data_IF_829501907982
#
_entry.id   IF_829501907982
#
_cell.length_a   1.000
_cell.length_b   1.000
_cell.length_c   1.000
_cell.angle_alpha   90.00
_cell.angle_beta   90.00
_cell.angle_gamma   90.00
#
_symmetry.space_group_name_H-M   'P 1'
#
loop_
_entity.id
_entity.type
_entity.pdbx_description
1 polymer ?
#
# COMPACT_ATOMS: atom_id res chain seq x y z
N UNK A 1 35.96 -20.91 -44.87
CA UNK A 1 36.33 -20.13 -43.48
C UNK A 1 35.81 -19.13 -43.28
N UNK A 2 35.52 -18.08 -44.17
CA UNK A 2 34.13 -16.63 -43.99
C UNK A 2 32.84 -17.14 -43.22
N UNK A 3 31.98 -18.35 -43.34
CA UNK A 3 31.14 -18.39 -42.09
C UNK A 3 31.15 -18.66 -41.11
N UNK A 4 31.92 -18.88 -40.56
CA UNK A 4 32.32 -19.52 -39.16
C UNK A 4 32.73 -17.57 -38.48
N UNK A 5 32.90 -16.94 -39.34
CA UNK A 5 33.19 -15.59 -38.79
C UNK A 5 32.23 -14.37 -38.22
N UNK A 6 31.09 -14.84 -39.09
CA UNK A 6 30.03 -14.32 -39.10
C UNK A 6 28.81 -15.01 -38.10
N UNK A 7 28.69 -15.91 -37.94
CA UNK A 7 28.54 -16.13 -36.13
C UNK A 7 28.86 -16.16 -35.38
N UNK A 8 30.18 -15.84 -35.54
CA UNK A 8 30.83 -15.35 -33.66
C UNK A 8 30.65 -14.10 -33.94
N UNK A 9 30.51 -13.10 -35.17
CA UNK A 9 30.36 -11.48 -35.22
C UNK A 9 28.81 -11.50 -34.13
N UNK A 10 27.87 -12.60 -34.87
CA UNK A 10 26.46 -12.45 -34.90
C UNK A 10 26.44 -12.60 -32.81
N UNK A 11 26.86 -13.65 -32.92
CA UNK A 11 26.97 -14.10 -31.25
C UNK A 11 27.42 -13.18 -30.12
N UNK A 12 28.59 -12.72 -30.57
CA UNK A 12 29.28 -11.31 -29.99
C UNK A 12 28.40 -9.74 -29.71
N UNK A 13 27.61 -10.34 -30.85
CA UNK A 13 26.76 -9.01 -30.73
C UNK A 13 25.71 -9.08 -29.91
N UNK A 14 25.15 -10.27 -30.07
CA UNK A 14 23.95 -10.53 -29.13
C UNK A 14 24.01 -10.88 -27.24
N UNK A 15 25.41 -10.72 -27.26
CA UNK A 15 26.01 -11.23 -25.37
C UNK A 15 26.48 -9.60 -25.24
N UNK A 16 26.77 -8.19 -26.29
CA UNK A 16 26.74 -7.42 -25.91
C UNK A 16 25.77 -6.39 -25.93
N UNK A 17 24.75 -6.90 -26.09
CA UNK A 17 23.00 -6.21 -26.02
C UNK A 17 22.65 -6.77 -25.41
N UNK A 18 22.35 -7.97 -24.31
CA UNK A 18 22.07 -8.53 -22.91
C UNK A 18 23.31 -7.88 -22.11
N UNK A 19 24.71 -7.75 -21.86
CA UNK A 19 25.14 -7.12 -21.01
C UNK A 19 24.95 -5.42 -20.85
N UNK A 20 24.48 -5.07 -22.29
CA UNK A 20 23.94 -3.64 -21.82
C UNK A 20 22.57 -3.60 -21.21
N UNK A 21 21.35 -4.52 -21.52
CA UNK A 21 20.49 -4.14 -21.06
C UNK A 21 20.57 -4.80 -19.26
N UNK A 22 21.17 -6.12 -19.23
CA UNK A 22 21.82 -6.57 -17.63
C UNK A 22 22.54 -5.34 -16.93
N UNK A 23 23.37 -4.06 -17.44
CA UNK A 23 23.74 -3.20 -16.82
C UNK A 23 22.57 -1.81 -16.90
N UNK A 24 21.79 -2.16 -17.35
CA UNK A 24 20.35 -0.85 -17.39
C UNK A 24 19.36 -1.27 -16.27
N UNK A 25 19.68 -2.53 -15.86
CA UNK A 25 19.05 -3.03 -14.48
C UNK A 25 19.78 -2.90 -13.51
N UNK A 26 21.05 -2.71 -13.53
CA UNK A 26 21.69 -2.62 -12.34
C UNK A 26 22.08 -0.89 -11.98
N UNK A 27 21.75 -0.03 -12.67
CA UNK A 27 21.84 1.18 -12.14
C UNK A 27 20.90 1.66 -10.99
N UNK A 28 21.71 1.86 -9.80
CA UNK A 28 20.71 1.70 -8.81
C UNK A 28 19.76 2.81 -8.59
N UNK A 29 18.67 2.85 -9.32
CA UNK A 29 17.62 4.07 -9.13
C UNK A 29 17.04 3.54 -7.99
N UNK A 30 16.97 4.23 -7.53
CA UNK A 30 16.14 4.55 -5.82
C UNK A 30 14.94 5.53 -6.00
N UNK A 31 14.12 4.94 -5.83
CA UNK A 31 12.51 5.77 -5.95
C UNK A 31 12.64 6.35 -4.19
N UNK A 32 12.22 7.90 -3.99
CA UNK A 32 12.14 7.88 -2.72
C UNK A 32 10.79 7.19 -2.15
N UNK A 33 10.50 7.16 -0.98
CA UNK A 33 9.54 6.86 -0.58
C UNK A 33 7.94 7.74 -1.44
N UNK A 34 7.98 8.47 -1.45
CA UNK A 34 6.58 9.39 -1.92
C UNK A 34 6.53 8.95 -3.43
N UNK A 35 7.63 8.52 -4.13
CA UNK A 35 7.26 7.80 -5.72
C UNK A 35 6.60 6.69 -5.57
N UNK A 36 7.37 6.14 -4.46
CA UNK A 36 7.07 4.48 -4.33
C UNK A 36 5.31 4.24 -3.80
N UNK A 37 4.84 5.39 -3.16
CA UNK A 37 3.70 5.92 -2.95
C UNK A 37 2.82 6.09 -4.17
N UNK A 38 3.25 6.88 -4.97
CA UNK A 38 2.49 7.10 -6.05
C UNK A 38 2.12 6.03 -7.05
N UNK A 39 3.81 5.11 -7.25
CA UNK A 39 3.35 4.25 -8.06
C UNK A 39 2.72 3.06 -7.46
N UNK A 40 2.43 3.08 -6.38
CA UNK A 40 1.66 1.98 -5.49
C UNK A 40 0.44 2.18 -5.98
N UNK A 41 -0.13 3.21 -5.82
CA UNK A 41 -1.74 3.54 -6.55
C UNK A 41 -2.13 2.78 -7.77
N UNK A 42 -1.22 3.18 -8.56
CA UNK A 42 -1.21 1.91 -9.78
C UNK A 42 -0.68 0.42 -10.13
N UNK A 43 0.52 0.73 -9.46
CA UNK A 43 1.31 -0.61 -9.76
C UNK A 43 2.05 -1.04 -8.22
N UNK A 44 1.45 -1.90 -7.45
CA UNK A 44 1.52 -2.40 -6.22
C UNK A 44 2.89 -3.53 -6.07
N UNK A 45 2.69 -4.07 -7.50
CA UNK A 45 3.44 -5.18 -7.53
C UNK A 45 5.02 -4.46 -7.52
N UNK A 46 4.95 -4.02 -8.58
CA UNK A 46 6.43 -3.21 -8.68
C UNK A 46 6.74 -2.48 -7.41
N UNK A 47 5.85 -1.35 -6.56
CA UNK A 47 6.11 -0.51 -5.77
C UNK A 47 6.79 -1.48 -4.34
N UNK A 48 6.17 -2.91 -4.57
CA UNK A 48 6.50 -4.06 -3.81
C UNK A 48 7.82 -4.12 -3.83
N UNK A 49 8.79 -4.32 -5.10
CA UNK A 49 10.06 -4.27 -5.25
C UNK A 49 10.82 -3.08 -5.06
N UNK A 50 10.33 -1.65 -5.47
CA UNK A 50 11.17 -0.31 -5.16
C UNK A 50 11.54 -0.32 -3.44
N UNK A 51 10.28 -0.63 -2.77
CA UNK A 51 10.02 -0.63 -1.27
C UNK A 51 11.25 -1.21 -0.68
N UNK A 52 11.44 -2.79 -0.97
CA UNK A 52 12.15 -3.85 -0.77
C UNK A 52 13.40 -3.57 -0.77
N UNK A 53 14.05 -2.39 -1.65
CA UNK A 53 15.40 -1.64 -2.06
C UNK A 53 15.21 -0.70 -1.09
N UNK A 54 14.84 0.16 -0.56
CA UNK A 54 14.50 1.12 0.46
C UNK A 54 15.27 1.07 1.75
N UNK A 55 16.07 1.62 2.17
CA UNK A 55 16.08 2.20 3.53
C UNK A 55 15.19 2.25 4.21
N UNK A 56 14.58 1.13 4.99
CA UNK A 56 14.09 1.31 5.91
C UNK A 56 14.23 2.56 7.31
N UNK A 57 15.79 2.74 7.35
CA UNK A 57 15.78 3.57 8.44
C UNK A 57 15.99 4.95 7.85
N UNK A 58 15.54 5.43 6.58
CA UNK A 58 15.58 6.65 6.22
C UNK A 58 14.18 7.82 6.86
N UNK A 59 13.33 7.20 6.50
CA UNK A 59 12.08 7.43 7.15
C UNK A 59 11.31 5.63 7.73
N UNK A 60 11.43 5.50 8.95
CA UNK A 60 10.86 4.19 9.44
C UNK A 60 9.58 4.16 9.62
N UNK A 61 8.74 4.95 9.70
CA UNK A 61 7.08 5.49 9.57
C UNK A 61 7.04 5.51 8.47
N UNK A 62 7.02 5.86 7.53
CA UNK A 62 6.80 5.79 5.91
C UNK A 62 6.41 4.42 5.12
N UNK A 63 7.86 4.07 5.59
CA UNK A 63 8.29 2.79 5.37
C UNK A 63 7.10 1.73 5.54
N UNK A 64 6.96 1.56 6.98
CA UNK A 64 6.09 0.64 7.71
C UNK A 64 4.50 0.90 7.21
N UNK A 65 3.96 2.37 6.41
CA UNK A 65 2.61 2.97 6.12
C UNK A 65 2.67 2.37 4.59
N UNK A 66 3.95 2.55 3.82
CA UNK A 66 4.01 1.65 2.99
C UNK A 66 3.72 -0.01 2.41
N UNK A 67 4.55 -0.53 3.24
CA UNK A 67 4.24 -1.58 3.59
C UNK A 67 2.98 -2.13 3.86
N UNK A 68 2.51 -1.80 4.31
CA UNK A 68 1.15 -1.58 4.69
C UNK A 68 -0.32 -1.65 3.52
N UNK A 69 -0.01 -0.16 2.92
CA UNK A 69 -0.99 0.03 1.67
C UNK A 69 -0.11 -0.89 0.76
N UNK A 70 0.62 -1.71 0.33
CA UNK A 70 1.14 -2.44 -1.02
C UNK A 70 0.31 -3.74 -0.47
N UNK A 71 0.24 -4.13 0.84
CA UNK A 71 0.25 -5.33 1.13
C UNK A 71 -1.56 -5.30 1.06
N UNK A 72 -2.25 -4.27 1.59
CA UNK A 72 -3.91 -4.08 0.85
C UNK A 72 -4.14 -4.08 0.01
N UNK A 73 -3.14 -3.32 -1.13
CA UNK A 73 -3.69 -3.52 -2.38
C UNK A 73 -3.70 -4.70 -3.09
N UNK A 74 -2.03 -5.67 -2.53
CA UNK A 74 -2.00 -6.28 -2.94
C UNK A 74 -2.92 -7.61 -2.94
N UNK A 75 -3.58 -8.09 -1.75
CA UNK A 75 -3.91 -9.48 -1.15
C UNK A 75 -5.54 -9.34 -0.07
N UNK A 76 -5.80 -7.79 -0.26
CA UNK A 76 -7.23 -6.82 0.70
C UNK A 76 -6.70 -6.84 2.01
N UNK A 77 -5.89 -7.60 2.31
CA UNK A 77 -5.48 -7.54 4.08
C UNK A 77 -3.57 -7.34 4.22
N UNK A 78 -3.96 -6.73 5.48
CA UNK A 78 -2.51 -6.46 5.81
C UNK A 78 -1.68 -7.34 7.46
N UNK A 79 -0.86 -7.54 6.92
CA UNK A 79 -0.21 -9.44 7.30
C UNK A 79 0.66 -8.32 8.83
N UNK A 80 1.55 -7.39 8.61
CA UNK A 80 2.27 -7.09 9.59
C UNK A 80 1.12 -5.71 10.54
N UNK A 81 0.05 -6.22 11.73
CA UNK A 81 -0.47 -4.77 11.60
C UNK A 81 0.10 -4.17 13.16
N UNK A 82 1.50 -4.81 13.53
CA UNK A 82 2.35 -3.75 14.67
C UNK A 82 3.02 -3.33 13.81
N UNK A 83 3.60 -3.25 12.40
CA UNK A 83 3.75 -2.22 11.55
C UNK A 83 3.04 -0.66 11.29
N UNK A 84 2.17 -1.16 11.39
CA UNK A 84 0.74 0.14 11.37
C UNK A 84 0.65 1.03 12.66
N UNK A 85 0.84 0.03 14.06
CA UNK A 85 0.84 0.54 15.39
C UNK A 85 1.87 1.56 15.58
N UNK A 86 3.13 0.89 15.16
CA UNK A 86 4.65 1.87 15.29
C UNK A 86 3.88 2.70 14.32
N UNK A 87 3.67 2.48 12.86
CA UNK A 87 3.53 4.05 12.33
C UNK A 87 2.80 5.02 12.83
N UNK A 88 1.92 4.60 13.33
CA UNK A 88 0.97 5.77 13.72
C UNK A 88 1.12 6.38 15.49
N UNK A 89 1.94 5.60 15.55
CA UNK A 89 3.04 6.15 17.09
C UNK A 89 4.10 7.31 16.53
N UNK A 90 4.73 6.99 15.48
CA UNK A 90 5.62 8.04 15.10
C UNK A 90 5.16 8.92 14.01
N UNK A 91 4.32 9.00 13.84
CA UNK A 91 3.76 10.15 13.21
C UNK A 91 2.90 10.79 14.05
N UNK A 92 1.87 10.51 15.25
CA UNK A 92 1.82 11.32 16.24
C UNK A 92 2.68 12.06 17.15
N UNK A 93 4.02 11.01 17.04
CA UNK A 93 5.10 12.22 17.63
C UNK A 93 5.62 13.12 17.06
N UNK A 94 5.82 12.82 15.74
CA UNK A 94 6.41 13.89 14.39
C UNK A 94 5.18 14.67 13.86
N UNK A 95 3.80 14.69 14.76
CA UNK A 95 2.65 15.19 14.07
C UNK A 95 2.69 15.49 12.68
N UNK A 96 2.82 14.51 11.76
CA UNK A 96 3.02 14.55 10.70
C UNK A 96 1.42 13.83 10.29
N UNK A 97 0.20 14.63 10.23
CA UNK A 97 -0.99 14.49 10.29
C UNK A 97 -1.53 14.20 9.11
N UNK A 98 -1.05 14.20 7.66
CA UNK A 98 -1.38 13.75 6.34
C UNK A 98 -0.82 11.77 6.56
N UNK A 99 0.54 11.65 7.08
CA UNK A 99 0.80 10.02 7.48
C UNK A 99 -0.13 9.68 8.34
N UNK A 100 -0.28 10.29 9.64
CA UNK A 100 -1.32 9.87 10.67
C UNK A 100 -2.25 9.27 9.92
N UNK A 101 -3.02 10.29 9.15
CA UNK A 101 -4.64 9.81 8.91
C UNK A 101 -4.88 9.07 7.98
N UNK A 102 -3.58 8.32 6.73
CA UNK A 102 -3.45 7.49 6.53
C UNK A 102 -3.13 6.36 7.14
N UNK A 103 -2.38 6.11 7.95
CA UNK A 103 -2.49 4.91 8.72
C UNK A 103 -3.19 4.49 9.93
N UNK A 104 -3.97 5.62 10.36
CA UNK A 104 -5.01 5.26 10.81
C UNK A 104 -6.58 4.42 10.23
N UNK A 105 -6.24 5.48 9.26
CA UNK A 105 -7.39 4.81 7.35
C UNK A 105 -6.70 2.75 7.62
N UNK A 106 -5.90 2.58 7.48
CA UNK A 106 -5.15 0.92 7.46
C UNK A 106 -5.19 -0.25 8.44
N UNK A 107 -5.38 0.49 9.65
CA UNK A 107 -5.81 0.04 10.76
C UNK A 107 -7.01 -0.16 10.78
N UNK A 108 -8.28 0.90 10.64
CA UNK A 108 -9.21 0.40 9.99
C UNK A 108 -9.94 -0.97 9.38
N UNK A 109 -9.17 -0.14 7.99
CA UNK A 109 -9.46 -1.66 6.87
C UNK A 109 -8.63 -3.14 7.22
N UNK A 110 -7.10 -2.57 7.84
CA UNK A 110 -6.65 -3.97 8.40
C UNK A 110 -7.53 -5.04 9.95
N UNK A 111 -8.44 -4.05 10.59
CA UNK A 111 -9.01 -4.67 11.91
C UNK A 111 -10.52 -5.04 10.89
N UNK A 112 -11.14 -4.69 9.74
CA UNK A 112 -12.32 -5.04 8.86
C UNK A 112 -11.59 -6.33 8.34
N UNK A 113 -11.05 -6.23 8.07
CA UNK A 113 -10.47 -7.66 6.83
C UNK A 113 -9.71 -8.46 7.10
N UNK A 114 -8.90 -8.25 8.65
CA UNK A 114 -8.61 -9.59 9.11
C UNK A 114 -9.44 -10.06 10.38
N UNK A 115 -10.29 -9.18 11.20
CA UNK A 115 -10.98 -9.60 11.84
C UNK A 115 -12.47 -9.95 11.63
N UNK A 116 -13.10 -9.01 10.72
CA UNK A 116 -14.34 -8.78 10.81
C UNK A 116 -15.45 -8.16 11.60
N UNK A 117 -14.10 -7.27 12.65
CA UNK A 117 -14.75 -6.40 13.75
C UNK A 117 -15.08 -4.99 13.45
N UNK A 118 -16.41 -4.81 12.44
CA UNK A 118 -16.82 -3.93 12.24
C UNK A 118 -17.14 -2.56 13.00
N UNK A 119 -17.32 -2.99 14.07
CA UNK A 119 -17.40 -1.74 15.43
C UNK A 119 -16.35 -1.11 15.85
N UNK A 120 -15.52 -2.00 15.46
CA UNK A 120 -13.78 -1.66 15.60
C UNK A 120 -13.12 -0.65 15.26
N UNK A 121 -13.30 -1.14 13.55
CA UNK A 121 -12.83 -0.57 12.56
C UNK A 121 -13.76 1.01 12.01
N UNK A 122 -14.67 0.41 12.30
CA UNK A 122 -15.45 2.21 12.61
C UNK A 122 -14.77 2.99 13.36
N UNK A 123 -14.37 2.68 14.82
CA UNK A 123 -14.00 3.37 15.15
C UNK A 123 -12.31 3.95 14.82
N UNK A 124 -11.94 3.47 14.40
CA UNK A 124 -10.52 3.98 13.85
C UNK A 124 -10.46 4.51 12.34
N UNK A 125 -11.44 4.36 11.48
CA UNK A 125 -12.05 5.45 10.31
C UNK A 125 -12.48 7.01 11.11
N UNK A 126 -13.13 6.60 12.02
CA UNK A 126 -13.52 7.78 12.75
C UNK A 126 -12.60 8.98 13.57
N UNK A 127 -11.28 7.84 13.40
CA UNK A 127 -10.16 8.74 14.05
C UNK A 127 -9.38 9.59 12.62
N UNK A 128 -9.37 8.71 11.76
CA UNK A 128 -8.77 9.25 10.46
C UNK A 128 -9.84 10.44 9.52
N UNK A 129 -10.84 10.29 9.75
CA UNK A 129 -12.15 11.52 9.42
C UNK A 129 -11.10 12.86 10.40
N UNK A 130 -11.04 12.60 11.42
CA UNK A 130 -10.65 13.93 11.82
C UNK A 130 -9.15 14.51 11.36
N UNK A 131 -8.65 13.88 10.19
CA UNK A 131 -7.27 14.77 9.37
C UNK A 131 -7.69 14.64 7.72
N UNK A 132 -9.03 13.85 7.59
CA UNK A 132 -9.42 13.74 6.02
C UNK A 132 -9.24 14.87 5.34
N UNK A 133 -9.02 15.87 5.16
CA UNK A 133 -8.09 17.48 4.47
C UNK A 133 -6.60 17.14 3.79
N UNK A 134 -6.38 16.19 4.77
CA UNK A 134 -5.03 16.04 4.88
C UNK A 134 -4.52 14.28 4.04
N UNK A 135 -5.85 14.02 4.09
CA UNK A 135 -5.79 12.51 3.39
C UNK A 135 -5.16 12.51 1.71
N UNK A 136 -4.46 11.48 1.05
CA UNK A 136 -5.01 11.27 -0.34
C UNK A 136 -6.41 10.91 -0.70
N UNK A 137 -6.76 11.84 -1.89
CA UNK A 137 -7.90 11.65 -2.36
C UNK A 137 -8.60 10.32 -2.63
N UNK A 138 -8.25 9.17 -3.04
CA UNK A 138 -7.90 7.98 -2.93
C UNK A 138 -8.19 7.44 -2.36
N UNK A 139 -7.51 7.38 -1.07
CA UNK A 139 -7.77 6.49 0.22
C UNK A 139 -9.05 7.22 0.74
N UNK A 140 -9.04 8.48 1.10
CA UNK A 140 -10.21 9.16 1.11
C UNK A 140 -11.67 8.20 0.85
N UNK A 141 -11.42 8.17 -0.81
CA UNK A 141 -12.22 7.96 -1.26
C UNK A 141 -12.69 6.47 -0.58
N UNK A 142 -11.92 5.54 -0.52
CA UNK A 142 -12.30 4.17 -0.25
C UNK A 142 -12.48 3.84 1.20
N UNK A 143 -12.23 4.74 2.39
CA UNK A 143 -12.42 5.16 3.32
C UNK A 143 -14.24 5.06 3.50
N UNK A 144 -14.44 6.64 2.74
CA UNK A 144 -16.12 6.32 2.43
C UNK A 144 -16.84 5.36 1.88
N UNK A 145 -16.36 4.96 1.02
CA UNK A 145 -16.96 3.72 0.67
C UNK A 145 -17.12 2.51 1.02
N UNK A 146 -15.97 2.16 1.88
CA UNK A 146 -16.07 1.11 2.74
C UNK A 146 -17.41 1.38 4.23
N UNK A 147 -17.13 2.82 4.64
CA UNK A 147 -18.12 3.13 5.77
C UNK A 147 -19.49 3.51 5.30
N UNK A 148 -20.04 3.58 3.71
CA UNK A 148 -21.12 3.60 3.73
C UNK A 148 -21.61 2.46 3.36
N UNK A 149 -20.96 1.30 3.00
CA UNK A 149 -21.29 -0.41 2.82
C UNK A 149 -21.51 -0.63 4.29
N UNK A 150 -20.63 -0.40 5.29
CA UNK A 150 -21.02 -1.26 6.24
C UNK A 150 -22.42 -0.61 6.30
N UNK A 151 -22.24 1.00 6.51
CA UNK A 151 -24.01 1.59 7.21
C UNK A 151 -25.17 0.65 6.78
N UNK A 152 -24.91 0.35 5.52
CA UNK A 152 -25.96 0.40 4.63
C UNK A 152 -26.51 -1.43 5.31
N UNK A 153 -25.27 -2.20 5.48
CA UNK A 153 -25.61 -3.68 5.96
C UNK A 153 -25.99 -3.28 7.02
N UNK A 154 -25.55 -2.64 8.09
CA UNK A 154 -25.88 -2.84 9.49
C UNK A 154 -27.55 -2.40 9.86
N UNK A 155 -28.32 -1.26 8.70
CA UNK A 155 -29.45 -0.83 8.63
C UNK A 155 -30.17 -2.12 8.02
N UNK A 156 -30.02 -2.48 7.03
CA UNK A 156 -30.68 -3.40 6.41
C UNK A 156 -30.51 -4.73 7.49
N UNK A 157 -29.76 -5.32 7.99
CA UNK A 157 -29.96 -6.46 8.97
C UNK A 157 -31.17 -5.88 9.82
N UNK A 158 -30.79 -4.75 10.55
CA UNK A 158 -31.97 -4.33 11.77
C UNK A 158 -33.45 -4.60 11.60
N UNK A 159 -33.28 -4.28 9.78
CA UNK A 159 -34.84 -4.38 9.17
C UNK A 159 -35.47 -5.71 9.42
N UNK A 160 -34.48 -6.44 9.00
CA UNK A 160 -35.37 -8.06 8.73
C UNK A 160 -35.15 -8.29 9.79
N UNK A 161 -34.37 -7.95 11.09
CA UNK A 161 -34.73 -8.59 12.33
C UNK A 161 -36.30 -7.82 13.07
N UNK A 162 -36.37 -6.88 12.60
CA UNK A 162 -37.67 -6.26 12.86
C UNK A 162 -38.70 -6.66 12.38
N UNK A 163 -38.32 -7.54 11.01
CA UNK A 163 -39.54 -8.12 10.21
C UNK A 163 -39.86 -9.68 10.59
N UNK A 164 -38.55 -9.95 11.23
CA UNK A 164 -38.64 -11.29 11.98
C UNK A 164 -39.46 -11.53 13.36
N UNK A 165 -39.45 -10.07 13.98
CA UNK A 165 -40.34 -10.33 15.21
C UNK A 165 -41.96 -10.02 15.30
N UNK A 166 -42.54 -9.77 14.00
CA UNK A 166 -43.58 -9.38 13.72
C UNK A 166 -44.60 -10.60 13.31
#
# INVERSE_FOLDING_TARGET
MIYTSKKIIIFLFTIMQLAILASCMDSGYRLSFPEIDDLADEYPAQAKVFLSRADSNDNKGYYKLLTAKIEYQLKGYIYKENDIDDAINIFVNEKDEPLLARSLYYKGASILNNYRDTAKAIKWFAKAIAYDSNMREKEKLDMYNILCRITHQNIYTVELEDEARQ
#
